data_IF_216188504037
#
_entry.id   IF_216188504037
#
_cell.length_a   1.000
_cell.length_b   1.000
_cell.length_c   1.000
_cell.angle_alpha   90.00
_cell.angle_beta   90.00
_cell.angle_gamma   90.00
#
_symmetry.space_group_name_H-M   'P 1'
#
loop_
_entity.id
_entity.type
_entity.pdbx_description
1 polymer ?
#
# COMPACT_ATOMS: atom_id res chain seq x y z
N UNK A 1 22.85 -23.79 -3.49
CA UNK A 1 22.33 -23.41 -2.58
C UNK A 1 22.23 -21.58 -3.00
N UNK A 2 21.21 -21.13 -3.64
CA UNK A 2 21.54 -19.29 -3.85
C UNK A 2 20.89 -18.85 -2.23
N UNK A 3 21.83 -18.43 -1.27
CA UNK A 3 20.97 -17.58 -0.30
C UNK A 3 20.67 -16.48 -0.79
N UNK A 4 19.35 -16.36 -0.46
CA UNK A 4 18.16 -15.05 -0.33
C UNK A 4 18.96 -13.73 -0.09
N UNK A 5 19.44 -13.24 -1.85
CA UNK A 5 20.37 -11.83 -1.24
C UNK A 5 19.69 -10.67 -0.58
N UNK A 6 20.24 -10.30 0.68
CA UNK A 6 19.51 -9.68 1.35
C UNK A 6 19.54 -7.82 0.50
N UNK A 7 17.88 -7.92 0.89
CA UNK A 7 17.49 -6.77 0.27
C UNK A 7 17.93 -5.41 0.92
N UNK A 8 18.43 -4.50 0.37
CA UNK A 8 18.68 -3.34 1.70
C UNK A 8 17.35 -2.76 1.59
N UNK A 9 17.01 -3.17 2.73
CA UNK A 9 15.37 -2.32 2.77
C UNK A 9 15.29 -1.88 4.78
N UNK A 10 15.15 -0.85 4.30
CA UNK A 10 14.30 -0.35 5.91
C UNK A 10 13.04 -0.38 6.36
N UNK A 11 12.89 -1.00 7.53
CA UNK A 11 11.77 -1.00 8.13
C UNK A 11 11.29 0.36 8.56
N UNK A 12 9.86 0.30 7.89
CA UNK A 12 9.12 1.67 8.24
C UNK A 12 7.48 1.24 9.53
N UNK A 13 7.34 1.72 10.57
CA UNK A 13 6.77 1.28 11.52
C UNK A 13 5.63 2.63 11.38
N UNK A 14 4.71 2.17 11.24
CA UNK A 14 3.66 3.87 10.93
C UNK A 14 2.77 3.28 11.85
N UNK A 15 1.57 4.05 12.86
CA UNK A 15 0.66 4.16 13.16
C UNK A 15 -0.37 4.13 12.19
N UNK A 16 -1.61 2.90 12.03
CA UNK A 16 -2.96 3.24 11.20
C UNK A 16 -3.79 2.68 11.49
N UNK A 17 -5.12 3.00 11.06
CA UNK A 17 -6.35 1.97 11.54
C UNK A 17 -6.07 0.19 11.23
N UNK A 18 -6.63 -0.31 11.78
CA UNK A 18 -6.63 -1.80 12.03
C UNK A 18 -6.70 -2.15 10.51
N UNK A 19 -7.50 -2.25 9.81
CA UNK A 19 -7.89 -2.60 8.47
C UNK A 19 -6.77 -1.75 7.53
N UNK A 20 -5.82 -0.90 7.84
CA UNK A 20 -4.97 -0.10 6.87
C UNK A 20 -4.23 -1.10 5.92
N UNK A 21 -3.26 -1.99 6.79
CA UNK A 21 -2.89 -2.92 6.26
C UNK A 21 -2.87 -3.94 5.81
N UNK A 22 -4.33 -4.55 5.35
CA UNK A 22 -5.34 -5.37 4.77
C UNK A 22 -5.41 -4.41 3.03
N UNK A 23 -5.92 -3.21 3.68
CA UNK A 23 -6.58 -2.45 2.30
C UNK A 23 -5.06 -2.02 1.83
N UNK A 24 -4.00 -2.00 2.01
CA UNK A 24 -3.07 -1.36 1.75
C UNK A 24 -2.12 -2.65 0.56
N UNK A 25 -2.45 -3.62 0.97
CA UNK A 25 -2.38 -5.30 0.31
C UNK A 25 -3.22 -5.35 -0.69
N UNK A 26 -4.39 -5.31 -0.90
CA UNK A 26 -5.54 -5.33 -1.97
C UNK A 26 -5.39 -4.68 -2.70
N UNK A 27 -4.69 -3.29 -2.54
CA UNK A 27 -4.30 -1.85 -3.91
C UNK A 27 -2.77 -2.40 -4.30
N UNK A 28 -1.84 -3.39 -3.55
CA UNK A 28 -0.42 -3.71 -4.13
C UNK A 28 -1.10 -4.87 -5.10
N UNK A 29 -2.28 -5.47 -4.64
CA UNK A 29 -2.50 -6.67 -5.82
C UNK A 29 -3.00 -6.14 -6.49
N UNK A 30 -4.12 -5.25 -6.60
CA UNK A 30 -4.76 -4.72 -7.59
C UNK A 30 -3.91 -4.40 -9.02
N UNK A 31 -2.84 -3.59 -8.41
CA UNK A 31 -1.63 -2.46 -9.26
C UNK A 31 -0.44 -3.46 -9.68
N UNK A 32 -0.82 -5.01 -9.45
CA UNK A 32 0.51 -5.53 -9.78
C UNK A 32 1.51 -5.20 -9.29
N UNK A 33 2.30 -5.15 -8.01
CA UNK A 33 2.74 -5.06 -6.95
C UNK A 33 3.08 -6.17 -6.12
N UNK A 34 1.78 -6.98 -6.47
CA UNK A 34 1.94 -8.16 -5.29
C UNK A 34 1.12 -9.26 -6.43
N UNK A 35 2.06 -10.22 -7.21
CA UNK A 35 1.82 -11.40 -7.61
C UNK A 35 1.96 -12.55 -6.72
N UNK A 36 0.84 -13.45 -6.53
CA UNK A 36 0.85 -14.95 -5.90
C UNK A 36 2.03 -14.56 -4.37
N UNK A 37 2.46 -15.01 -4.25
CA UNK A 37 3.94 -15.01 -3.01
C UNK A 37 5.31 -14.37 -3.06
N UNK A 38 5.12 -13.30 -4.31
CA UNK A 38 5.74 -12.48 -4.61
C UNK A 38 5.57 -11.37 -4.67
N UNK A 39 6.25 -10.45 -4.21
CA UNK A 39 6.10 -8.49 -3.87
C UNK A 39 6.04 -8.02 -2.90
N UNK A 40 5.61 -7.00 -2.20
CA UNK A 40 5.38 -6.55 -0.95
C UNK A 40 4.93 -5.26 -1.60
N UNK A 41 3.98 -5.05 -0.25
CA UNK A 41 3.37 -3.29 0.00
C UNK A 41 4.46 -2.38 0.22
N UNK A 42 5.80 -2.57 0.40
CA UNK A 42 6.58 -1.97 0.66
C UNK A 42 6.84 -1.15 -1.28
N UNK A 43 6.93 -1.97 -1.97
CA UNK A 43 7.18 -1.50 -3.43
C UNK A 43 6.05 -0.70 -3.70
N UNK A 44 5.09 -1.03 -3.56
CA UNK A 44 3.81 -0.03 -3.72
C UNK A 44 4.16 1.62 -3.44
N UNK A 45 4.59 1.32 -2.04
CA UNK A 45 5.36 2.59 -1.06
C UNK A 45 6.08 3.31 -1.84
N UNK A 46 7.43 2.67 -2.15
CA UNK A 46 8.54 3.35 -2.89
C UNK A 46 7.86 4.01 -4.44
N UNK A 47 7.00 2.94 -5.29
CA UNK A 47 6.49 3.72 -6.19
C UNK A 47 5.99 5.03 -6.22
N UNK A 48 4.97 4.66 -4.93
CA UNK A 48 4.25 5.89 -4.57
C UNK A 48 5.42 7.41 -3.94
N UNK A 49 6.40 7.05 -3.60
CA UNK A 49 7.07 7.94 -2.36
C UNK A 49 8.46 8.75 -4.03
N UNK A 50 8.69 7.73 -5.00
CA UNK A 50 9.27 7.93 -6.14
C UNK A 50 8.58 8.72 -7.63
N UNK A 51 7.10 8.79 -7.01
CA UNK A 51 6.64 9.17 -8.09
C UNK A 51 5.63 8.65 -9.51
N UNK A 52 6.61 7.15 -9.45
CA UNK A 52 6.23 6.35 -10.26
C UNK A 52 4.49 5.76 -10.52
N UNK A 53 4.23 6.06 -9.03
CA UNK A 53 2.86 5.79 -8.88
C UNK A 53 1.98 7.53 -7.98
N UNK A 54 1.01 7.84 -8.79
CA UNK A 54 0.47 9.14 -8.48
C UNK A 54 -1.05 8.57 -8.10
N UNK A 55 -1.53 8.46 -6.95
CA UNK A 55 -2.44 8.40 -5.85
C UNK A 55 -3.21 10.24 -5.90
N UNK A 56 -4.48 9.77 -7.01
CA UNK A 56 -5.59 11.18 -6.49
C UNK A 56 -6.54 10.79 -5.43
N UNK A 57 -6.13 11.92 -4.84
CA UNK A 57 -6.80 11.97 -3.43
C UNK A 57 -8.28 12.15 -3.63
N UNK A 58 -9.24 11.83 -3.60
CA UNK A 58 -11.05 12.07 -3.51
C UNK A 58 -10.98 12.63 -2.16
N UNK A 59 -11.72 13.10 -1.40
CA UNK A 59 -12.21 14.12 -0.63
C UNK A 59 -13.60 12.95 -0.91
N UNK A 60 -13.61 12.27 0.34
CA UNK A 60 -15.07 11.54 -0.10
C UNK A 60 -15.84 12.25 1.35
N UNK A 61 -16.17 13.03 0.73
CA UNK A 61 -17.04 13.70 2.40
C UNK A 61 -18.23 12.84 2.06
N UNK A 62 -18.38 12.21 2.51
CA UNK A 62 -19.81 11.11 3.09
C UNK A 62 -20.55 11.96 3.60
N UNK A 63 -21.27 13.15 2.75
CA UNK A 63 -22.41 13.50 3.67
C UNK A 63 -22.91 13.02 4.41
N UNK A 64 -23.17 12.94 5.44
CA UNK A 64 -23.85 12.45 6.85
C UNK A 64 -25.14 13.66 6.85
N UNK A 65 -25.91 13.31 5.57
CA UNK A 65 -27.18 14.10 5.37
C UNK A 65 -27.74 13.41 6.63
N UNK A 66 -28.11 13.32 8.18
CA UNK A 66 -29.08 12.99 8.81
C UNK A 66 -30.27 13.97 8.63
N UNK A 67 -31.29 13.65 7.92
CA UNK A 67 -32.45 13.94 7.19
C UNK A 67 -33.01 12.81 8.61
N UNK A 68 -34.60 13.85 8.97
CA UNK A 68 -35.45 13.48 9.98
C UNK A 68 -35.06 13.11 11.04
#
# INVERSE_FOLDING_TARGET
MAGRKKLDRTNLHARVAPETGGKLKEIAQALGYIHGESGSTGQLLDAIASGELILIATKNRVNVTKNG
#
